data_IF_479404129759
#
_entry.id   IF_479404129759
#
_cell.length_a   1.000
_cell.length_b   1.000
_cell.length_c   1.000
_cell.angle_alpha   90.00
_cell.angle_beta   90.00
_cell.angle_gamma   90.00
#
_symmetry.space_group_name_H-M   'P 1'
#
loop_
_entity.id
_entity.type
_entity.pdbx_description
1 polymer ?
#
# COMPACT_ATOMS: atom_id res chain seq x y z
N UNK A 1 2.65 0.76 41.05
CA UNK A 1 3.35 0.10 39.99
C UNK A 1 2.32 -0.52 38.92
N UNK A 2 2.10 0.43 38.15
CA UNK A 2 1.56 0.22 36.85
C UNK A 2 2.39 -0.61 35.94
N UNK A 3 2.21 -1.98 35.65
CA UNK A 3 2.88 -2.81 34.46
C UNK A 3 2.69 -2.42 33.19
N UNK A 4 3.28 -1.58 32.62
CA UNK A 4 2.87 -0.95 31.39
C UNK A 4 3.28 -2.76 30.40
N UNK A 5 2.27 -3.25 30.23
CA UNK A 5 2.69 -4.38 29.43
C UNK A 5 3.15 -3.47 27.65
N UNK A 6 4.03 -3.85 27.43
CA UNK A 6 4.46 -3.52 26.42
C UNK A 6 4.17 -4.14 25.29
N UNK A 7 3.59 -3.89 24.58
CA UNK A 7 2.61 -4.86 23.16
C UNK A 7 3.92 -4.52 22.37
N UNK A 8 4.04 -6.00 21.78
CA UNK A 8 5.41 -6.07 21.34
C UNK A 8 4.90 -5.34 19.84
N UNK A 9 6.02 -4.44 19.73
CA UNK A 9 5.73 -3.42 18.52
C UNK A 9 6.10 -4.16 17.13
N UNK A 10 4.79 -4.58 16.40
CA UNK A 10 4.61 -5.14 14.96
C UNK A 10 5.98 -3.93 14.47
N UNK A 11 6.57 -4.86 13.72
CA UNK A 11 7.45 -4.43 12.36
C UNK A 11 6.89 -4.56 10.94
N UNK A 12 6.27 -3.78 10.03
CA UNK A 12 6.11 -3.91 8.88
C UNK A 12 6.73 -3.68 7.17
N UNK A 13 7.00 -4.33 6.56
CA UNK A 13 7.79 -4.44 5.31
C UNK A 13 6.20 -4.19 4.54
N UNK A 14 6.52 -3.03 4.03
CA UNK A 14 4.73 -2.53 3.20
C UNK A 14 5.48 -2.16 1.29
N UNK A 15 4.50 -2.51 1.04
CA UNK A 15 5.30 -2.55 -0.19
C UNK A 15 4.24 -1.51 -0.63
N UNK A 16 3.97 -0.28 -1.56
CA UNK A 16 2.90 -0.01 -2.28
C UNK A 16 2.81 -0.25 -4.19
N UNK A 17 1.96 -1.05 -4.47
CA UNK A 17 1.56 -0.58 -5.87
C UNK A 17 0.96 0.10 -6.32
N UNK A 18 1.06 0.96 -7.26
CA UNK A 18 0.67 2.20 -7.90
C UNK A 18 0.10 2.04 -9.32
N UNK A 19 -1.26 1.70 -9.13
CA UNK A 19 -1.37 2.18 -10.97
C UNK A 19 -1.19 3.44 -11.61
N UNK A 20 -0.90 3.71 -12.54
CA UNK A 20 -0.36 4.78 -13.53
C UNK A 20 -1.04 4.88 -14.94
N UNK A 21 -2.00 5.19 -14.94
CA UNK A 21 -2.21 4.65 -16.37
C UNK A 21 -2.75 5.97 -17.58
N UNK A 22 -2.56 6.10 -18.34
CA UNK A 22 -2.43 6.88 -19.27
C UNK A 22 -4.12 7.92 -19.32
N UNK A 23 -5.22 7.23 -19.30
CA UNK A 23 -6.53 7.37 -18.47
C UNK A 23 -6.62 8.00 -17.32
N UNK A 24 -5.93 7.58 -16.37
CA UNK A 24 -5.56 8.26 -15.05
C UNK A 24 -5.32 9.87 -14.96
N UNK A 25 -5.99 10.46 -14.26
CA UNK A 25 -6.01 12.24 -14.13
C UNK A 25 -4.39 12.51 -13.49
N UNK A 26 -4.13 13.13 -13.43
CA UNK A 26 -3.31 13.45 -12.87
C UNK A 26 -2.96 13.97 -11.29
N UNK A 27 -4.35 14.23 -11.14
CA UNK A 27 -4.67 14.39 -10.11
C UNK A 27 -4.47 13.55 -8.93
N UNK A 28 -5.37 12.20 -9.30
CA UNK A 28 -5.66 11.06 -8.77
C UNK A 28 -4.13 10.60 -8.63
N UNK A 29 -3.01 10.41 -9.53
CA UNK A 29 -2.11 10.23 -9.18
C UNK A 29 -0.83 10.89 -8.71
N UNK A 30 -1.65 12.44 -8.16
CA UNK A 30 -0.86 12.95 -7.06
C UNK A 30 -1.39 12.75 -5.81
N UNK A 31 -2.44 12.34 -5.31
CA UNK A 31 -3.35 11.48 -4.44
C UNK A 31 -2.43 10.36 -3.82
N UNK A 32 -2.44 9.41 -4.78
CA UNK A 32 -1.70 7.98 -4.13
C UNK A 32 -0.28 8.51 -3.88
N UNK A 33 0.25 9.08 -4.38
CA UNK A 33 1.68 10.01 -3.99
C UNK A 33 1.47 10.38 -2.42
N UNK A 34 0.96 11.55 -2.65
CA UNK A 34 0.34 11.83 -1.36
C UNK A 34 0.28 11.37 -0.05
N UNK A 35 -0.72 10.19 -0.36
CA UNK A 35 -1.32 9.03 0.53
C UNK A 35 0.09 8.62 1.17
N UNK A 36 0.70 7.78 0.85
CA UNK A 36 2.35 6.93 0.87
C UNK A 36 2.46 8.15 1.63
N UNK A 37 2.94 9.44 1.20
CA UNK A 37 3.91 10.77 1.99
C UNK A 37 3.05 10.72 3.14
N UNK A 38 2.13 10.78 3.56
CA UNK A 38 1.28 11.30 4.84
C UNK A 38 1.11 9.88 5.92
N UNK A 39 1.45 8.56 5.07
CA UNK A 39 1.83 7.36 6.11
C UNK A 39 3.22 7.61 6.34
N UNK A 40 4.25 8.03 5.65
CA UNK A 40 5.74 7.89 5.87
C UNK A 40 5.97 9.25 7.11
N UNK A 41 5.41 10.44 6.88
CA UNK A 41 5.26 11.17 7.85
C UNK A 41 4.43 11.16 8.94
N UNK A 42 3.88 10.18 9.21
CA UNK A 42 3.07 9.97 10.50
C UNK A 42 3.47 8.93 11.21
N UNK A 43 3.99 7.28 10.31
CA UNK A 43 4.29 6.27 10.90
C UNK A 43 5.88 6.12 11.20
N UNK A 44 6.25 6.87 10.33
CA UNK A 44 8.10 6.78 10.25
C UNK A 44 9.06 5.54 9.65
N UNK A 45 10.02 5.44 9.70
CA UNK A 45 10.80 4.66 9.06
C UNK A 45 11.19 3.75 9.96
N UNK A 46 11.14 3.50 11.75
CA UNK A 46 11.62 3.12 12.45
C UNK A 46 11.53 1.67 12.32
N UNK A 47 9.92 1.58 12.28
CA UNK A 47 9.41 -0.13 12.46
C UNK A 47 9.13 -0.62 10.97
N UNK A 48 8.54 0.84 10.13
CA UNK A 48 7.86 0.89 8.53
C UNK A 48 9.38 0.34 7.45
N UNK A 49 9.29 -0.84 6.76
CA UNK A 49 10.54 -0.74 5.57
C UNK A 49 9.21 -0.05 4.36
N UNK A 50 9.92 0.10 3.36
CA UNK A 50 8.63 0.84 2.75
C UNK A 50 9.22 0.17 1.00
N UNK A 51 8.53 -0.28 0.41
CA UNK A 51 9.03 -0.52 -1.28
C UNK A 51 7.80 0.39 -2.22
N UNK A 52 8.00 0.77 -3.53
CA UNK A 52 7.42 0.95 -4.56
C UNK A 52 7.52 0.29 -5.68
N UNK A 53 6.05 0.07 -6.17
CA UNK A 53 5.60 -0.39 -7.70
C UNK A 53 5.30 0.78 -8.14
N UNK A 54 5.68 0.58 -10.12
CA UNK A 54 4.77 1.57 -10.55
C UNK A 54 4.50 0.90 -11.55
N UNK A 55 3.10 0.63 -11.90
CA UNK A 55 2.48 -0.46 -12.91
C UNK A 55 2.01 0.35 -14.24
N UNK A 56 1.81 0.35 -15.19
CA UNK A 56 1.08 0.73 -16.61
C UNK A 56 0.75 -0.29 -17.85
N UNK A 57 1.69 0.15 -18.71
CA UNK A 57 2.01 -0.76 -20.23
C UNK A 57 3.26 -0.90 -19.46
N UNK A 58 3.30 -2.47 -19.85
CA UNK A 58 4.63 -2.85 -19.90
C UNK A 58 4.81 -3.43 -18.81
N UNK A 59 6.80 -3.86 -18.41
CA UNK A 59 7.30 -4.39 -17.08
C UNK A 59 6.64 -2.93 -16.11
N UNK A 60 6.16 -3.18 -15.04
CA UNK A 60 6.33 -2.63 -13.84
C UNK A 60 7.58 -1.94 -13.58
N UNK A 61 7.97 -1.01 -12.90
CA UNK A 61 8.85 -0.11 -12.28
C UNK A 61 8.92 -0.10 -10.59
N UNK A 62 10.07 -0.93 -10.38
CA UNK A 62 10.09 -0.81 -9.06
C UNK A 62 11.28 0.35 -8.92
N UNK A 63 10.48 1.33 -7.88
CA UNK A 63 11.70 2.34 -7.82
C UNK A 63 11.93 3.10 -6.61
N UNK A 64 12.02 1.72 -5.90
CA UNK A 64 12.99 1.65 -4.36
C UNK A 64 12.27 0.42 -3.89
N UNK A 65 12.94 -0.53 -3.40
CA UNK A 65 12.49 -1.82 -2.72
C UNK A 65 13.62 -1.62 -1.17
N UNK A 66 13.13 -2.85 -0.41
CA UNK A 66 14.15 -3.16 0.83
C UNK A 66 15.19 -3.25 0.69
N UNK A 67 16.20 -3.86 -0.20
CA UNK A 67 17.53 -3.76 -0.81
C UNK A 67 17.80 -2.27 -0.94
N UNK A 68 16.92 -0.91 -1.16
CA UNK A 68 17.61 0.29 -1.40
C UNK A 68 18.12 0.70 -0.40
N UNK A 69 19.01 1.45 -0.23
CA UNK A 69 19.80 2.35 0.55
C UNK A 69 19.39 3.62 1.05
N UNK A 70 18.27 3.52 1.89
CA UNK A 70 17.48 4.98 2.20
C UNK A 70 18.05 5.35 3.73
N UNK A 71 18.66 6.28 3.61
CA UNK A 71 19.16 6.82 4.47
C UNK A 71 18.58 7.35 5.57
N UNK A 72 17.54 7.79 5.53
CA UNK A 72 16.63 9.19 6.36
C UNK A 72 14.62 9.22 5.85
N UNK A 73 14.08 9.22 6.11
CA UNK A 73 12.74 10.01 5.90
C UNK A 73 12.72 10.66 4.90
N UNK A 74 13.47 11.72 5.05
CA UNK A 74 13.54 13.02 3.49
C UNK A 74 13.97 12.26 1.99
N UNK A 75 14.63 11.34 2.34
CA UNK A 75 15.52 10.96 1.25
C UNK A 75 14.37 9.49 0.79
N UNK A 76 13.69 8.89 1.76
CA UNK A 76 12.16 8.10 1.08
C UNK A 76 11.22 8.81 0.81
N UNK A 77 10.74 10.20 1.17
CA UNK A 77 10.07 10.83 0.80
C UNK A 77 10.09 11.28 -0.76
N UNK A 78 11.46 12.29 -0.67
CA UNK A 78 11.96 12.29 -2.13
C UNK A 78 11.82 11.01 -3.36
N UNK A 79 12.07 9.86 -3.37
CA UNK A 79 11.69 8.69 -3.81
C UNK A 79 10.14 8.94 -4.18
N UNK A 80 9.41 8.85 -3.48
CA UNK A 80 7.94 9.10 -3.82
C UNK A 80 7.67 9.94 -4.44
N UNK A 81 7.99 11.26 -4.08
CA UNK A 81 7.74 12.40 -5.20
C UNK A 81 8.23 12.67 -6.34
N UNK A 82 9.31 11.64 -6.62
CA UNK A 82 10.17 11.04 -7.92
C UNK A 82 9.28 10.33 -8.53
N UNK A 83 8.16 9.71 -8.29
CA UNK A 83 7.39 8.60 -8.64
C UNK A 83 7.02 8.94 -10.01
N UNK A 84 7.05 8.66 -10.98
CA UNK A 84 6.09 9.25 -12.54
C UNK A 84 5.22 8.28 -13.12
N UNK A 85 4.15 9.01 -13.44
CA UNK A 85 3.20 8.20 -14.14
C UNK A 85 3.62 7.94 -15.25
N UNK A 86 3.14 6.41 -15.68
CA UNK A 86 2.87 5.69 -16.78
C UNK A 86 2.37 6.01 -17.84
N UNK A 87 2.43 5.35 -19.20
CA UNK A 87 1.38 5.55 -20.06
C UNK A 87 0.67 3.75 -20.13
N UNK A 88 -0.29 4.05 -20.75
CA UNK A 88 -0.65 2.49 -20.96
C UNK A 88 -1.46 2.06 -20.33
N UNK A 89 -1.99 0.86 -20.58
CA UNK A 89 -2.88 -0.21 -19.40
C UNK A 89 -2.49 -0.93 -18.28
N UNK A 90 -2.72 -0.75 -17.61
CA UNK A 90 -2.07 -1.45 -15.71
C UNK A 90 -2.08 -2.92 -16.09
N UNK A 91 -0.97 -3.64 -16.17
CA UNK A 91 -1.22 -4.74 -15.92
C UNK A 91 -0.67 -5.34 -14.40
N UNK A 92 -2.34 -5.74 -13.82
CA UNK A 92 -2.24 -5.74 -12.41
C UNK A 92 -1.63 -6.92 -12.40
N UNK A 93 -1.66 -8.22 -13.01
CA UNK A 93 -0.66 -9.73 -12.49
C UNK A 93 0.72 -9.47 -12.82
N UNK A 94 1.56 -8.53 -13.81
CA UNK A 94 2.62 -8.08 -13.20
C UNK A 94 3.57 -7.45 -12.29
N UNK A 95 1.94 -6.74 -12.12
CA UNK A 95 2.49 -5.59 -10.56
C UNK A 95 2.52 -6.73 -9.47
N UNK A 96 1.87 -7.98 -9.34
CA UNK A 96 2.11 -8.56 -8.23
C UNK A 96 2.97 -9.94 -8.28
N UNK A 97 3.35 -9.93 -9.50
CA UNK A 97 4.31 -10.91 -9.90
C UNK A 97 6.10 -9.89 -9.17
N UNK A 98 5.86 -8.96 -9.69
CA UNK A 98 7.06 -7.74 -9.21
C UNK A 98 6.82 -7.82 -7.57
N UNK A 99 5.90 -7.68 -6.87
CA UNK A 99 5.85 -7.69 -5.45
C UNK A 99 5.56 -8.73 -5.21
N UNK A 100 5.96 -9.92 -5.48
CA UNK A 100 6.10 -11.31 -5.08
C UNK A 100 7.63 -10.91 -4.77
N UNK A 101 8.60 -10.68 -6.14
CA UNK A 101 9.60 -10.87 -6.03
C UNK A 101 10.05 -10.16 -4.81
N UNK A 102 9.83 -8.55 -4.83
CA UNK A 102 10.51 -7.50 -3.88
C UNK A 102 10.23 -8.34 -2.13
N UNK A 103 9.02 -8.80 -1.72
CA UNK A 103 8.87 -9.90 -0.44
C UNK A 103 9.97 -11.07 -0.58
N UNK A 104 10.70 -11.86 -1.68
CA UNK A 104 11.70 -12.71 -2.03
C UNK A 104 12.80 -12.37 -1.38
N UNK A 105 13.26 -10.62 -1.58
CA UNK A 105 14.37 -10.17 -1.20
C UNK A 105 14.59 -10.26 0.11
N UNK A 106 16.29 -10.86 -0.06
CA UNK A 106 16.93 -11.38 1.39
C UNK A 106 16.72 -10.21 2.55
N UNK A 107 16.82 -8.66 1.94
CA UNK A 107 16.41 -7.42 3.13
C UNK A 107 15.19 -7.37 3.80
N UNK A 108 14.25 -8.68 3.42
CA UNK A 108 12.96 -8.65 3.62
C UNK A 108 12.96 -9.44 5.39
N UNK A 109 12.65 -8.66 6.21
CA UNK A 109 12.64 -8.91 7.52
C UNK A 109 11.97 -10.22 7.93
N UNK A 110 12.64 -11.33 8.79
CA UNK A 110 11.49 -12.85 8.90
C UNK A 110 10.61 -12.32 9.80
N UNK A 111 10.52 -11.48 10.71
CA UNK A 111 9.69 -11.40 12.00
C UNK A 111 8.88 -10.21 11.51
N UNK A 112 9.18 -9.78 10.28
CA UNK A 112 7.97 -8.60 9.76
C UNK A 112 6.79 -8.66 9.23
N UNK A 113 5.32 -8.20 9.39
CA UNK A 113 4.55 -8.42 8.88
C UNK A 113 4.58 -7.55 7.03
N UNK A 114 4.39 -8.86 6.24
CA UNK A 114 4.07 -8.04 5.09
C UNK A 114 2.92 -7.68 3.73
N UNK A 115 3.20 -6.94 3.98
CA UNK A 115 1.82 -5.83 3.62
C UNK A 115 2.12 -5.76 2.31
N UNK A 116 1.06 -5.59 1.13
CA UNK A 116 1.06 -4.92 0.14
C UNK A 116 -0.30 -4.32 -0.29
N UNK A 117 0.11 -3.16 -0.77
CA UNK A 117 -1.18 -2.07 -1.08
C UNK A 117 -1.34 -1.51 -2.20
N UNK A 118 -1.73 -2.12 -2.89
CA UNK A 118 -2.55 -1.77 -4.20
C UNK A 118 -3.65 -0.74 -4.45
N UNK A 119 -2.43 0.30 -4.98
CA UNK A 119 -3.94 1.57 -5.16
C UNK A 119 -4.03 1.84 -6.83
N UNK A 120 -5.71 1.84 -6.93
CA UNK A 120 -5.52 2.02 -8.62
C UNK A 120 -7.05 2.52 -8.61
N UNK A 121 -7.11 3.41 -10.24
CA UNK A 121 -8.31 3.84 -10.46
C UNK A 121 -8.88 3.55 -11.94
N UNK A 122 -8.37 2.60 -12.26
CA UNK A 122 -8.85 1.37 -13.05
C UNK A 122 -7.87 0.56 -12.82
N UNK A 123 -9.04 -0.73 -13.15
CA UNK A 123 -8.07 -2.41 -13.16
C UNK A 123 -8.65 -2.79 -14.59
N UNK A 124 -7.72 -3.38 -15.88
CA UNK A 124 -7.41 -4.31 -16.04
C UNK A 124 -7.18 -5.47 -15.59
N UNK A 125 -7.75 -6.35 -15.56
CA UNK A 125 -7.44 -7.60 -15.54
C UNK A 125 -7.34 -8.77 -16.66
N UNK A 126 -6.46 -9.16 -17.39
CA UNK A 126 -5.70 -9.81 -18.38
C UNK A 126 -6.47 -10.95 -18.30
N UNK A 127 -6.00 -11.43 -17.31
CA UNK A 127 -6.31 -12.57 -16.91
C UNK A 127 -6.24 -13.27 -15.45
N UNK A 128 -8.17 -13.39 -15.20
CA UNK A 128 -8.31 -14.24 -13.73
C UNK A 128 -7.98 -15.13 -13.10
N UNK A 129 -7.21 -16.13 -14.34
CA UNK A 129 -6.61 -17.00 -13.66
C UNK A 129 -5.19 -16.99 -13.29
N UNK A 130 -4.47 -16.44 -14.12
CA UNK A 130 -3.42 -15.91 -13.61
C UNK A 130 -2.96 -15.08 -12.50
N UNK A 131 -4.00 -13.88 -12.53
CA UNK A 131 -4.03 -13.45 -11.22
C UNK A 131 -4.61 -14.16 -9.95
N UNK A 132 -5.42 -15.07 -9.99
CA UNK A 132 -5.51 -15.84 -8.80
C UNK A 132 -4.52 -16.97 -8.05
N UNK A 133 -3.52 -17.50 -9.61
CA UNK A 133 -1.97 -17.58 -9.18
C UNK A 133 -1.22 -17.06 -8.64
N UNK A 134 -0.92 -15.63 -8.79
CA UNK A 134 -0.24 -15.01 -8.03
C UNK A 134 -0.88 -14.20 -6.77
N UNK A 135 -1.81 -13.91 -6.69
CA UNK A 135 -2.69 -13.94 -5.52
C UNK A 135 -2.34 -14.98 -4.68
N UNK A 136 -2.93 -15.91 -5.21
CA UNK A 136 -2.30 -17.62 -4.48
C UNK A 136 -0.91 -17.69 -3.51
N UNK A 137 -0.03 -17.45 -4.57
CA UNK A 137 1.47 -17.10 -4.00
C UNK A 137 1.79 -16.15 -2.85
N UNK A 138 1.18 -14.83 -3.20
CA UNK A 138 1.28 -14.00 -2.21
C UNK A 138 0.58 -14.33 -0.66
N UNK A 139 -0.42 -14.74 -1.13
CA UNK A 139 -1.33 -15.15 0.59
C UNK A 139 -0.63 -16.27 1.04
N UNK A 140 0.18 -17.48 0.30
CA UNK A 140 0.53 -18.43 0.75
C UNK A 140 1.96 -17.95 1.45
N UNK A 141 2.94 -16.55 0.98
CA UNK A 141 3.71 -16.12 1.79
C UNK A 141 3.84 -15.27 2.90
N UNK A 142 2.58 -15.45 2.89
CA UNK A 142 1.58 -14.43 4.13
C UNK A 142 1.75 -12.92 4.01
N UNK A 143 1.73 -12.62 2.72
CA UNK A 143 1.27 -11.22 2.16
C UNK A 143 0.04 -10.87 2.80
N UNK A 144 -0.69 -9.74 3.50
CA UNK A 144 -1.37 -9.44 3.47
C UNK A 144 -1.80 -7.92 2.49
N UNK A 145 -2.86 -8.60 2.18
CA UNK A 145 -2.74 -7.76 0.80
C UNK A 145 -4.24 -6.84 1.44
N UNK A 146 -3.93 -5.32 0.48
CA UNK A 146 -4.81 -4.17 0.99
C UNK A 146 -5.49 -3.24 -0.40
N UNK A 147 -6.70 -3.50 -0.84
CA UNK A 147 -6.88 -2.93 -2.19
C UNK A 147 -7.74 -1.50 -2.08
N UNK A 148 -7.37 -0.97 -2.78
CA UNK A 148 -7.46 0.79 -2.60
C UNK A 148 -8.33 1.06 -4.39
N UNK A 149 -9.32 1.58 -4.55
CA UNK A 149 -9.85 1.73 -5.45
C UNK A 149 -10.05 3.00 -5.36
N UNK A 150 -9.61 4.21 -6.67
CA UNK A 150 -9.97 5.37 -6.12
C UNK A 150 -10.82 6.20 -7.36
N UNK A 151 -11.70 6.44 -7.17
CA UNK A 151 -13.16 7.14 -8.46
C UNK A 151 -14.11 5.96 -8.29
N UNK A 152 -15.14 6.40 -9.42
CA UNK A 152 -16.24 5.31 -9.60
C UNK A 152 -15.90 4.22 -10.72
N UNK A 153 -14.67 4.22 -11.61
CA UNK A 153 -14.46 3.71 -12.85
C UNK A 153 -13.74 2.09 -11.95
N UNK A 154 -13.38 1.93 -10.62
CA UNK A 154 -12.66 0.72 -10.09
C UNK A 154 -13.88 -0.04 -9.72
N UNK A 155 -13.48 -1.90 -10.36
CA UNK A 155 -14.26 -2.37 -10.09
C UNK A 155 -14.25 -2.84 -9.21
N UNK A 156 -14.99 -3.20 -8.00
CA UNK A 156 -15.07 -3.81 -6.56
C UNK A 156 -14.93 -5.59 -6.70
N UNK A 157 -15.42 -6.23 -7.67
CA UNK A 157 -15.03 -7.24 -7.71
C UNK A 157 -13.46 -7.69 -8.33
N UNK A 158 -12.77 -6.74 -8.90
CA UNK A 158 -11.49 -7.65 -9.02
C UNK A 158 -10.54 -6.81 -8.03
N UNK A 159 -11.23 -5.97 -6.93
CA UNK A 159 -10.42 -6.02 -5.87
C UNK A 159 -10.51 -6.82 -4.59
N UNK A 160 -11.68 -7.55 -4.95
CA UNK A 160 -12.13 -8.82 -4.03
C UNK A 160 -11.30 -9.76 -4.34
N UNK A 161 -10.63 -10.38 -5.91
CA UNK A 161 -9.73 -11.08 -6.48
C UNK A 161 -8.59 -10.94 -5.58
N UNK A 162 -7.69 -9.78 -5.67
CA UNK A 162 -6.60 -9.94 -4.71
C UNK A 162 -6.70 -9.64 -3.50
N UNK A 163 -7.86 -9.00 -2.62
CA UNK A 163 -7.20 -8.85 -1.41
C UNK A 163 -8.41 -10.46 -0.63
N UNK A 164 -9.25 -10.62 -1.13
CA UNK A 164 -9.71 -11.91 -0.74
C UNK A 164 -10.68 -12.05 0.66
N UNK A 165 -10.93 -10.63 1.11
CA UNK A 165 -11.52 -10.14 2.06
C UNK A 165 -12.25 -8.81 1.67
N UNK A 166 -13.72 -8.65 1.89
CA UNK A 166 -13.94 -7.34 1.56
C UNK A 166 -13.95 -6.42 2.72
N UNK A 167 -13.52 -7.00 4.11
CA UNK A 167 -12.48 -5.40 4.87
C UNK A 167 -11.62 -5.03 4.72
N UNK A 168 -10.50 -5.86 3.62
CA UNK A 168 -9.49 -5.10 2.93
C UNK A 168 -9.65 -4.25 1.89
N UNK A 169 -10.93 -4.17 1.46
CA UNK A 169 -11.17 -3.19 0.43
C UNK A 169 -10.82 -1.94 0.70
N UNK A 170 -10.57 -0.76 0.42
CA UNK A 170 -11.33 0.65 0.26
C UNK A 170 -11.37 1.32 -1.47
N UNK A 171 -12.93 2.03 -1.07
CA UNK A 171 -13.64 2.34 -2.43
C UNK A 171 -13.73 4.01 -2.13
N UNK A 172 -12.47 4.53 -2.88
CA UNK A 172 -12.93 6.27 -2.51
C UNK A 172 -13.03 7.14 -3.26
N UNK A 173 -13.50 8.18 -3.03
CA UNK A 173 -13.90 9.46 -4.09
C UNK A 173 -12.75 10.12 -5.08
N UNK A 174 -12.33 10.89 -5.93
CA UNK A 174 -11.11 11.19 -6.40
C UNK A 174 -10.78 13.01 -5.76
N UNK A 175 -11.67 13.40 -4.75
CA UNK A 175 -11.30 14.42 -3.61
C UNK A 175 -10.92 13.99 -2.12
N UNK A 176 -11.09 13.18 -1.82
CA UNK A 176 -10.49 12.30 -0.72
C UNK A 176 -9.09 13.07 -0.50
N UNK A 177 -8.89 12.95 0.74
CA UNK A 177 -7.74 14.06 1.30
C UNK A 177 -7.17 12.98 2.02
N UNK A 178 -5.53 13.25 1.27
CA UNK A 178 -4.10 12.16 1.44
C UNK A 178 -4.39 11.28 3.04
N UNK A 179 -4.37 12.66 4.02
CA UNK A 179 -4.24 12.00 5.21
C UNK A 179 -5.11 11.57 5.55
N UNK A 180 -6.34 11.15 5.10
CA UNK A 180 -7.59 10.60 5.53
C UNK A 180 -7.70 9.32 5.03
N UNK A 181 -7.21 8.98 3.83
CA UNK A 181 -6.61 8.15 3.03
C UNK A 181 -5.79 7.00 3.55
N UNK A 182 -4.25 7.63 4.08
CA UNK A 182 -3.56 7.37 4.77
C UNK A 182 -3.93 6.55 6.10
N UNK A 183 -4.73 7.23 6.73
CA UNK A 183 -5.72 6.81 8.07
C UNK A 183 -6.40 5.44 7.84
N UNK A 184 -7.35 5.31 6.90
CA UNK A 184 -7.97 3.95 6.08
C UNK A 184 -7.28 3.02 6.26
N UNK A 185 -6.51 3.50 5.35
CA UNK A 185 -5.45 1.95 5.07
C UNK A 185 -4.81 1.42 5.86
N UNK A 186 -4.03 2.34 7.01
CA UNK A 186 -3.27 2.05 8.27
C UNK A 186 -4.16 1.46 9.15
N UNK A 187 -5.80 1.56 9.26
CA UNK A 187 -6.69 1.47 9.79
C UNK A 187 -6.59 -0.59 9.51
N UNK A 188 -6.77 -0.24 7.72
CA UNK A 188 -6.74 -2.02 7.61
C UNK A 188 -5.61 -2.67 8.42
N UNK A 189 -4.96 -2.05 7.66
CA UNK A 189 -3.34 -2.94 8.06
C UNK A 189 -2.88 -2.83 9.38
N UNK A 190 -3.58 -2.16 10.30
CA UNK A 190 -3.15 -2.30 12.06
C UNK A 190 -4.16 -1.77 12.67
N UNK A 191 -5.22 -2.65 13.10
CA UNK A 191 -6.46 -2.11 13.62
C UNK A 191 -6.53 -1.21 15.32
N UNK A 192 -5.48 -1.64 15.43
CA UNK A 192 -4.74 -1.08 17.26
C UNK A 192 -4.37 0.37 16.65
N UNK A 193 -4.15 1.04 15.46
CA UNK A 193 -3.69 2.21 15.13
C UNK A 193 -5.24 2.75 15.15
N UNK A 194 -6.23 2.40 15.40
CA UNK A 194 -7.43 3.03 15.41
C UNK A 194 -8.48 3.32 16.96
N UNK A 195 -7.76 2.08 17.67
CA UNK A 195 -7.79 2.25 19.18
C UNK A 195 -6.44 3.71 19.84
N UNK A 196 -5.88 4.06 19.41
CA UNK A 196 -5.19 5.30 19.70
C UNK A 196 -6.02 6.93 19.69
N UNK A 197 -6.69 7.10 18.89
CA UNK A 197 -7.38 8.21 18.72
C UNK A 197 -8.59 8.12 19.87
N UNK A 198 -9.10 6.95 20.28
CA UNK A 198 -10.47 7.38 20.97
C UNK A 198 -9.66 7.75 22.22
N UNK A 199 -8.69 7.24 22.86
CA UNK A 199 -8.26 7.48 23.98
C UNK A 199 -7.66 8.91 23.97
N UNK A 200 -7.24 9.53 22.84
CA UNK A 200 -6.69 11.08 23.08
C UNK A 200 -8.31 12.30 23.25
N UNK A 201 -9.25 11.44 22.45
CA UNK A 201 -10.39 12.23 22.45
C UNK A 201 -11.05 12.40 23.83
N UNK A 202 -10.86 11.40 24.92
CA UNK A 202 -11.71 10.95 26.26
C UNK A 202 -10.72 11.79 26.89
N UNK A 203 -9.39 12.21 26.60
CA UNK A 203 -8.49 12.56 27.67
C UNK A 203 -8.76 14.52 27.63
N UNK A 204 -9.82 14.97 26.61
CA UNK A 204 -9.96 16.46 26.44
C UNK A 204 -11.46 16.48 26.62
N UNK A 205 -12.24 16.09 26.94
CA UNK A 205 -13.56 15.92 27.45
C UNK A 205 -13.97 15.87 29.13
N UNK A 206 -12.59 15.79 29.46
CA UNK A 206 -13.08 15.86 31.49
C UNK A 206 -12.96 16.90 31.89
#
# INVERSE_FOLDING_TARGET
>A
MFLTVFSPHIELDVTFALSATSVQSQKTFVLMRGTIISIINRYGIDRIHYSAIVFGSGIPTTSFDFASNIPDQDELIRKVIRLRKRDGRPDLEQALEEAKRIFELREVRPNARRILVVIMDDATVSSREELNKVVHSLVKNSVFIVGVGIGSSVNATDLLIITRQEQHILIVKTNKVDDELAEEIMRVIDPRVARKFFSFLFLFVS
#
